data_IF_690184022212
#
_entry.id   IF_690184022212
#
_cell.length_a   1.000
_cell.length_b   1.000
_cell.length_c   1.000
_cell.angle_alpha   90.00
_cell.angle_beta   90.00
_cell.angle_gamma   90.00
#
_symmetry.space_group_name_H-M   'P 1'
#
loop_
_entity.id
_entity.type
_entity.pdbx_description
1 polymer ?
#
# COMPACT_ATOMS: atom_id res chain seq x y z
N UNK A 1 -4.45 11.49 -2.10
CA UNK A 1 -3.84 10.65 -2.47
C UNK A 1 -4.25 9.42 -1.58
N UNK A 2 -4.47 8.18 -1.96
CA UNK A 2 -5.06 7.47 -1.87
C UNK A 2 -4.11 6.03 -2.55
N UNK A 3 -4.31 5.44 -0.48
CA UNK A 3 -2.82 4.47 -0.86
C UNK A 3 -3.27 2.68 -0.45
N UNK A 4 -3.25 2.03 -1.64
CA UNK A 4 -4.29 0.76 -1.13
C UNK A 4 -3.56 -0.53 -1.23
N UNK A 5 -4.02 -0.79 -0.01
CA UNK A 5 -3.07 -2.63 0.22
C UNK A 5 -4.00 -3.49 0.08
N UNK A 6 -3.40 -4.19 -1.06
CA UNK A 6 -4.11 -5.71 -1.67
C UNK A 6 -3.98 -6.67 -0.90
N UNK A 7 -4.80 -7.27 -0.03
CA UNK A 7 -4.11 -8.81 0.58
C UNK A 7 -5.67 -9.61 0.95
N UNK A 8 -5.84 -10.38 1.52
CA UNK A 8 -6.60 -11.65 1.97
C UNK A 8 -6.67 -11.98 3.28
N UNK A 9 -5.83 -10.70 3.96
CA UNK A 9 -5.94 -10.76 5.36
C UNK A 9 -4.63 -11.94 5.63
N UNK A 10 -3.64 -11.85 5.28
CA UNK A 10 -2.50 -12.78 5.68
C UNK A 10 -1.82 -11.95 6.47
N UNK A 11 -1.19 -12.41 7.55
CA UNK A 11 -0.05 -11.88 8.09
C UNK A 11 0.99 -10.97 7.46
N UNK A 12 1.56 -11.74 5.97
CA UNK A 12 2.66 -10.52 5.23
C UNK A 12 1.48 -8.69 4.79
N UNK A 13 0.62 -9.12 4.86
CA UNK A 13 -0.63 -8.55 4.45
C UNK A 13 -0.53 -7.51 5.21
N UNK A 14 -1.22 -7.85 6.64
CA UNK A 14 -1.16 -7.13 7.90
C UNK A 14 -0.07 -6.16 8.07
N UNK A 15 1.50 -7.08 7.92
CA UNK A 15 2.47 -6.24 8.26
C UNK A 15 2.62 -4.99 7.33
N UNK A 16 2.75 -5.49 5.97
CA UNK A 16 2.88 -4.20 5.29
C UNK A 16 1.28 -2.86 5.29
N UNK A 17 0.40 -3.36 5.72
CA UNK A 17 -0.74 -2.37 6.34
C UNK A 17 0.05 -1.32 7.86
N UNK A 18 0.51 -1.91 8.41
CA UNK A 18 1.40 -1.67 9.75
C UNK A 18 2.01 -0.48 8.83
N UNK A 19 3.08 -0.89 8.01
CA UNK A 19 4.49 -0.16 7.88
C UNK A 19 4.08 0.72 7.08
N UNK A 20 2.90 0.75 6.28
CA UNK A 20 2.33 1.87 5.39
C UNK A 20 1.25 2.74 6.39
N UNK A 21 0.61 2.26 7.46
CA UNK A 21 0.68 3.67 8.04
C UNK A 21 1.58 4.47 9.14
N UNK A 22 2.56 3.68 9.51
CA UNK A 22 4.03 3.94 9.93
C UNK A 22 4.23 5.11 9.12
N UNK A 23 4.61 5.11 7.64
CA UNK A 23 5.31 5.77 6.91
C UNK A 23 4.62 7.11 6.74
N UNK A 24 2.74 6.59 6.89
CA UNK A 24 2.55 8.01 6.41
C UNK A 24 2.51 8.65 7.84
N UNK A 25 2.02 8.14 9.05
CA UNK A 25 2.41 8.97 10.55
C UNK A 25 3.88 10.02 10.48
N UNK A 26 5.01 9.47 9.66
CA UNK A 26 6.05 10.31 9.84
C UNK A 26 6.07 11.40 8.34
N UNK A 27 4.85 11.77 7.67
CA UNK A 27 5.22 12.36 6.75
C UNK A 27 4.77 13.53 7.24
N UNK A 28 4.83 14.95 6.54
CA UNK A 28 4.82 16.16 7.14
C UNK A 28 3.04 17.07 7.02
N UNK A 29 2.46 15.90 5.94
CA UNK A 29 1.16 16.12 5.54
C UNK A 29 -0.02 15.42 5.64
N UNK A 30 0.30 14.32 6.28
CA UNK A 30 -0.45 13.10 6.21
C UNK A 30 -1.99 12.97 6.53
N UNK A 31 -2.65 13.75 6.35
CA UNK A 31 -3.88 14.54 6.52
C UNK A 31 -4.74 14.67 5.07
N UNK A 32 -3.75 14.40 3.94
CA UNK A 32 -4.10 14.32 2.32
C UNK A 32 -3.91 12.85 1.97
N UNK A 33 -3.53 11.73 2.88
CA UNK A 33 -3.37 10.71 2.36
C UNK A 33 -4.68 9.21 3.24
N UNK A 34 -5.18 8.75 2.37
CA UNK A 34 -5.73 7.80 2.41
C UNK A 34 -5.98 6.62 2.31
N UNK A 35 -5.32 5.35 3.42
CA UNK A 35 -4.84 4.33 3.14
C UNK A 35 -6.31 3.18 3.25
N UNK A 36 -6.18 2.01 2.67
CA UNK A 36 -7.64 1.95 2.32
C UNK A 36 -7.04 -0.04 2.04
N UNK A 37 -7.73 -0.77 2.91
CA UNK A 37 -7.50 -2.23 2.42
C UNK A 37 -8.59 -2.85 1.63
N UNK A 38 -7.88 -3.40 0.79
CA UNK A 38 -8.95 -4.18 -0.21
C UNK A 38 -8.78 -5.97 -0.39
N UNK A 39 -9.71 -6.76 -0.10
CA UNK A 39 -9.46 -7.97 -0.25
C UNK A 39 -10.21 -8.31 -0.89
N UNK A 40 -10.68 -7.48 -2.18
CA UNK A 40 -11.60 -8.32 -3.33
C UNK A 40 -10.54 -8.66 -4.58
N UNK A 41 -10.31 -10.39 -4.34
CA UNK A 41 -9.43 -10.84 -5.84
C UNK A 41 -9.89 -10.73 -7.31
N UNK A 42 -11.39 -10.45 -7.13
CA UNK A 42 -11.38 -9.39 -8.78
C UNK A 42 -10.78 -8.32 -9.04
N UNK A 43 -10.71 -7.31 -7.99
CA UNK A 43 -10.13 -6.04 -8.29
C UNK A 43 -8.61 -6.38 -8.41
N UNK A 44 -8.16 -7.37 -7.62
CA UNK A 44 -6.17 -7.91 -7.59
C UNK A 44 -6.22 -8.05 -9.24
N UNK A 45 -6.89 -8.85 -9.85
CA UNK A 45 -6.58 -9.04 -10.91
C UNK A 45 -6.84 -8.07 -12.11
N UNK A 46 -7.73 -7.15 -12.26
CA UNK A 46 -8.11 -6.28 -12.63
C UNK A 46 -7.11 -5.13 -12.69
N UNK A 47 -6.50 -4.92 -11.53
CA UNK A 47 -5.22 -3.92 -11.34
C UNK A 47 -3.99 -4.59 -11.81
N UNK A 48 -4.34 -5.88 -11.94
CA UNK A 48 -2.76 -6.84 -12.59
C UNK A 48 -1.87 -6.96 -11.11
N UNK A 49 -2.21 -7.21 -10.50
CA UNK A 49 -2.06 -7.64 -9.19
C UNK A 49 -2.11 -9.19 -8.99
N UNK A 50 -1.20 -10.12 -8.93
CA UNK A 50 -0.92 -11.99 -9.04
C UNK A 50 -0.59 -12.16 -7.78
N UNK A 51 0.45 -11.23 -7.30
CA UNK A 51 1.09 -11.63 -6.10
C UNK A 51 0.80 -10.70 -4.81
N UNK A 52 0.22 -11.16 -3.79
CA UNK A 52 -0.20 -10.50 -2.47
C UNK A 52 1.03 -10.29 -1.53
N UNK A 53 0.89 -10.27 -0.71
CA UNK A 53 0.23 -8.03 -0.59
C UNK A 53 0.49 -7.06 -1.97
N UNK A 54 -0.09 -6.56 -2.12
CA UNK A 54 0.16 -5.47 -3.43
C UNK A 54 -0.08 -4.21 -2.48
N UNK A 55 1.11 -3.40 -3.10
CA UNK A 55 0.88 -1.67 -3.10
C UNK A 55 0.45 -0.60 -3.92
N UNK A 56 -0.52 0.12 -4.00
CA UNK A 56 -0.97 1.10 -5.31
C UNK A 56 -1.07 2.52 -4.57
N UNK A 57 -0.50 3.51 -5.45
CA UNK A 57 -0.53 4.49 -4.67
C UNK A 57 -1.21 5.41 -6.23
N UNK A 58 -2.56 5.55 -5.10
CA UNK A 58 -3.49 6.49 -6.68
C UNK A 58 -3.29 5.99 -7.92
N UNK A 59 -4.13 4.52 -7.99
CA UNK A 59 -4.01 3.32 -9.19
C UNK A 59 -2.80 2.95 -9.57
N UNK A 60 -1.93 3.38 -9.23
CA UNK A 60 -0.13 3.12 -9.92
C UNK A 60 -0.02 1.60 -9.16
N UNK A 61 0.61 0.77 -9.69
CA UNK A 61 0.94 -0.73 -8.58
C UNK A 61 2.57 -0.24 -8.54
N UNK A 62 2.51 0.05 -7.22
CA UNK A 62 4.31 -0.02 -6.74
C UNK A 62 4.64 -0.98 -6.23
N UNK A 63 3.90 -2.22 -5.65
CA UNK A 63 4.64 -3.39 -5.73
C UNK A 63 3.38 -4.31 -5.43
N UNK A 64 3.88 -5.56 -5.72
CA UNK A 64 3.86 -7.15 -5.69
C UNK A 64 4.06 -8.11 -5.12
N UNK A 65 3.58 -8.74 -4.20
CA UNK A 65 4.53 -9.76 -2.92
C UNK A 65 5.40 -9.58 -2.49
N UNK A 66 5.50 -7.98 -2.17
CA UNK A 66 6.46 -7.85 -1.11
C UNK A 66 5.95 -6.97 -0.02
N UNK A 67 6.89 -7.39 1.06
CA UNK A 67 6.20 -6.53 2.27
C UNK A 67 7.65 -5.58 2.52
N UNK A 68 7.15 -4.25 2.24
CA UNK A 68 7.99 -2.89 2.11
C UNK A 68 8.23 -1.95 3.26
N UNK A 69 9.25 -1.31 3.82
CA UNK A 69 9.80 -1.41 5.11
C UNK A 69 8.30 -0.01 5.29
N UNK A 70 8.57 0.85 6.34
CA UNK A 70 8.10 1.82 6.78
C UNK A 70 8.91 2.86 5.34
N UNK A 71 10.49 3.00 5.86
CA UNK A 71 11.36 3.83 4.96
C UNK A 71 11.29 3.66 3.55
N UNK A 72 10.82 2.45 2.77
CA UNK A 72 10.88 2.44 1.98
C UNK A 72 9.53 2.66 1.48
N UNK A 73 8.14 2.71 1.61
CA UNK A 73 6.90 3.10 1.04
C UNK A 73 7.12 4.82 1.75
N UNK A 74 7.38 5.11 2.45
CA UNK A 74 7.55 6.61 3.01
C UNK A 74 7.88 7.68 1.47
N UNK A 75 9.25 6.95 0.96
CA UNK A 75 9.85 7.17 -0.02
C UNK A 75 8.84 6.99 -1.86
N UNK A 76 7.86 5.96 -1.80
CA UNK A 76 7.42 5.92 -3.02
C UNK A 76 6.09 6.89 -2.82
N UNK A 77 5.86 7.22 -1.50
CA UNK A 77 4.78 8.34 -1.36
C UNK A 77 5.40 9.67 -1.22
N UNK A 78 7.08 10.39 -1.13
CA UNK A 78 7.21 11.49 -1.23
C UNK A 78 7.76 11.75 -2.50
N UNK A 79 7.89 9.82 -3.37
CA UNK A 79 8.12 10.77 -4.83
C UNK A 79 6.23 11.06 -5.69
N UNK A 80 5.74 10.56 -5.25
CA UNK A 80 4.33 11.19 -6.18
C UNK A 80 3.88 12.72 -5.20
N UNK A 81 4.49 13.41 -4.37
CA UNK A 81 4.12 13.97 -3.47
C UNK A 81 4.20 15.62 -4.54
#
# INVERSE_FOLDING_TARGET
MKVEILGTGCKRCDQLYENTQNAVAELDSPGHIEIVKIGDINYFTKMGVFMTPGLLIDGEVISTGKVLSSNQIKEKIEEKL
#
